data_IF_766555462503
#
_entry.id   IF_766555462503
#
_cell.length_a   1.000
_cell.length_b   1.000
_cell.length_c   1.000
_cell.angle_alpha   90.00
_cell.angle_beta   90.00
_cell.angle_gamma   90.00
#
_symmetry.space_group_name_H-M   'P 1'
#
loop_
_entity.id
_entity.type
_entity.pdbx_description
1 polymer ?
#
# COMPACT_ATOMS: atom_id res chain seq x y z
N UNK A 1 30.14 22.49 -4.67
CA UNK A 1 31.81 22.31 -4.54
C UNK A 1 31.64 20.46 -5.18
N UNK A 2 32.97 20.46 -6.02
CA UNK A 2 32.97 18.81 -6.07
C UNK A 2 33.11 18.35 -4.63
N UNK A 3 32.61 17.25 -4.45
CA UNK A 3 32.85 15.97 -3.00
C UNK A 3 34.57 15.36 -3.18
N UNK A 4 35.12 15.17 -2.02
CA UNK A 4 36.02 14.13 -1.92
C UNK A 4 35.72 12.75 -3.04
N UNK A 5 34.72 12.50 -2.72
CA UNK A 5 34.30 10.72 -2.92
C UNK A 5 34.39 11.27 -4.54
N UNK A 6 33.70 12.70 -5.29
CA UNK A 6 34.00 13.00 -6.76
C UNK A 6 35.51 12.54 -7.38
N UNK A 7 36.58 12.72 -6.65
CA UNK A 7 37.61 12.64 -7.09
C UNK A 7 38.17 11.32 -7.08
N UNK A 8 38.06 10.26 -5.86
CA UNK A 8 38.10 9.19 -5.52
C UNK A 8 37.92 8.47 -6.76
N UNK A 9 36.74 8.54 -7.49
CA UNK A 9 35.96 8.01 -7.93
C UNK A 9 35.29 6.58 -7.31
N UNK A 10 34.91 7.24 -5.91
CA UNK A 10 33.88 6.76 -4.90
C UNK A 10 32.36 6.58 -5.28
N UNK A 11 31.56 6.39 -5.95
CA UNK A 11 30.18 6.29 -6.44
C UNK A 11 29.47 6.36 -5.37
N UNK A 12 29.66 4.56 -4.51
CA UNK A 12 29.27 4.33 -3.24
C UNK A 12 29.23 5.50 -2.01
N UNK A 13 29.97 6.11 -2.11
CA UNK A 13 30.46 7.67 -1.30
C UNK A 13 29.35 8.75 -1.59
N UNK A 14 29.56 8.45 -2.91
CA UNK A 14 29.27 9.83 -4.04
C UNK A 14 27.88 9.74 -3.81
N UNK A 15 26.89 8.55 -4.01
CA UNK A 15 25.19 8.05 -4.06
C UNK A 15 24.76 8.60 -2.34
N UNK A 16 25.59 8.53 -1.74
CA UNK A 16 25.49 8.79 -0.21
C UNK A 16 24.92 10.19 0.69
N UNK A 17 25.90 11.21 0.00
CA UNK A 17 25.95 12.32 0.03
C UNK A 17 25.51 12.84 -1.00
N UNK A 18 24.27 12.80 -1.85
CA UNK A 18 24.06 13.20 -2.59
C UNK A 18 22.57 14.10 -2.52
N UNK A 19 22.75 15.49 -2.13
CA UNK A 19 21.31 16.64 -1.52
C UNK A 19 21.00 16.68 -2.57
N UNK A 20 19.68 16.93 -2.94
CA UNK A 20 18.58 17.06 -3.98
C UNK A 20 17.80 18.28 -3.88
N UNK A 21 17.32 19.11 -4.68
CA UNK A 21 15.62 19.71 -3.94
C UNK A 21 14.56 19.21 -3.80
N UNK A 22 13.65 19.72 -2.95
CA UNK A 22 12.49 18.27 -2.72
C UNK A 22 11.69 18.67 -4.22
N UNK A 23 11.80 19.44 -5.31
CA UNK A 23 11.41 19.63 -6.20
C UNK A 23 11.87 18.59 -7.74
N UNK A 24 13.45 17.62 -7.35
CA UNK A 24 13.81 16.71 -8.18
C UNK A 24 12.85 15.42 -7.52
N UNK A 25 12.45 15.27 -6.23
CA UNK A 25 12.03 14.28 -6.07
C UNK A 25 10.35 14.38 -6.39
N UNK A 26 9.52 15.40 -6.81
CA UNK A 26 8.06 15.54 -7.25
C UNK A 26 8.38 15.18 -8.30
N UNK A 27 9.46 15.80 -9.59
CA UNK A 27 9.51 15.74 -10.66
C UNK A 27 10.01 14.14 -11.21
N UNK A 28 10.38 13.43 -10.43
CA UNK A 28 11.01 12.10 -10.80
C UNK A 28 9.99 11.29 -9.99
N UNK A 29 8.63 11.73 -9.32
CA UNK A 29 7.98 10.84 -9.16
C UNK A 29 6.53 10.63 -9.98
N UNK A 30 6.67 12.13 -10.50
CA UNK A 30 6.00 12.46 -12.01
C UNK A 30 6.17 11.80 -13.11
N UNK A 31 7.54 11.92 -13.54
CA UNK A 31 8.20 10.31 -14.24
C UNK A 31 8.12 9.29 -14.06
N UNK A 32 7.97 8.90 -13.32
CA UNK A 32 7.44 7.42 -13.24
C UNK A 32 6.53 6.72 -12.73
N UNK A 33 5.20 7.48 -12.66
CA UNK A 33 4.04 7.74 -12.88
C UNK A 33 3.94 7.22 -11.27
N UNK A 34 4.35 7.71 -10.15
CA UNK A 34 4.50 7.47 -8.89
C UNK A 34 3.65 8.24 -8.18
N UNK A 35 2.25 7.83 -7.36
CA UNK A 35 1.35 8.87 -5.96
C UNK A 35 2.21 9.17 -5.26
N UNK A 36 2.48 10.77 -5.24
CA UNK A 36 3.03 10.86 -4.07
C UNK A 36 2.00 12.24 -3.81
N UNK A 37 1.59 12.47 -1.97
CA UNK A 37 1.25 13.30 -1.39
C UNK A 37 2.12 14.26 -0.75
N UNK A 38 1.64 15.34 -0.12
CA UNK A 38 2.64 16.19 0.95
C UNK A 38 3.04 15.66 2.02
N UNK A 39 2.62 14.97 2.70
CA UNK A 39 2.75 14.02 3.33
C UNK A 39 4.26 12.93 3.31
N UNK A 40 4.34 12.45 1.84
CA UNK A 40 5.36 11.45 1.41
C UNK A 40 6.53 12.89 1.29
N UNK A 41 6.40 14.06 1.38
CA UNK A 41 7.75 15.23 0.70
C UNK A 41 8.49 14.92 1.94
N UNK A 42 9.94 14.72 1.94
CA UNK A 42 10.19 15.63 3.09
C UNK A 42 10.05 16.68 3.51
N UNK A 43 10.87 16.80 5.10
CA UNK A 43 10.73 18.22 5.08
C UNK A 43 11.96 19.43 4.43
N UNK A 44 12.00 20.17 4.54
CA UNK A 44 13.08 20.96 3.91
C UNK A 44 12.95 21.11 2.67
N UNK A 45 14.21 21.81 1.64
CA UNK A 45 14.27 22.23 0.71
C UNK A 45 15.35 21.36 0.13
N UNK A 46 16.53 20.76 0.16
CA UNK A 46 17.86 20.11 0.13
C UNK A 46 17.85 19.11 1.26
N UNK A 47 17.52 17.51 0.66
CA UNK A 47 17.18 16.90 1.29
C UNK A 47 18.14 15.45 0.42
N UNK A 48 18.86 14.38 1.84
CA UNK A 48 19.47 13.15 1.41
C UNK A 48 18.75 11.94 0.48
N UNK A 49 18.99 12.25 -0.54
CA UNK A 49 18.24 11.42 -1.77
C UNK A 49 18.26 9.98 -1.41
N UNK A 50 19.02 9.25 -1.30
CA UNK A 50 18.83 8.11 -0.68
C UNK A 50 18.56 7.31 0.66
N UNK A 51 18.41 8.60 1.33
CA UNK A 51 17.55 8.39 2.61
C UNK A 51 15.74 8.67 2.06
N UNK A 52 15.17 9.93 1.55
CA UNK A 52 13.71 9.70 1.26
C UNK A 52 13.52 8.77 0.86
N UNK A 53 14.63 8.73 -0.41
CA UNK A 53 14.21 7.44 -1.33
C UNK A 53 13.91 5.97 -1.06
N UNK A 54 14.95 5.41 0.35
CA UNK A 54 14.23 4.49 0.83
C UNK A 54 13.13 4.83 1.33
N UNK A 55 13.11 5.89 1.93
CA UNK A 55 11.67 5.85 3.22
C UNK A 55 10.40 5.74 1.75
N UNK A 56 10.41 6.28 0.69
CA UNK A 56 9.49 6.57 -0.26
C UNK A 56 9.13 5.27 -0.49
N UNK A 57 10.36 4.16 -0.70
CA UNK A 57 9.97 3.06 -1.00
C UNK A 57 9.54 1.85 -0.43
N UNK A 58 9.84 2.30 1.39
CA UNK A 58 9.60 1.25 1.95
C UNK A 58 8.16 1.82 2.21
N UNK A 59 7.67 2.66 2.81
CA UNK A 59 5.98 3.08 2.40
C UNK A 59 5.35 2.20 1.19
N UNK A 60 5.64 2.48 -0.04
CA UNK A 60 4.85 2.00 -1.25
C UNK A 60 5.17 0.85 -0.92
N UNK A 61 6.00 -0.05 -0.27
CA UNK A 61 6.51 -1.76 -0.70
C UNK A 61 5.23 -2.15 0.98
N UNK A 62 5.13 -1.29 1.68
CA UNK A 62 4.56 -1.44 2.47
C UNK A 62 2.69 -1.70 2.80
N UNK A 63 2.43 -0.63 1.59
CA UNK A 63 1.01 0.03 1.21
C UNK A 63 0.82 -1.27 0.49
N UNK A 64 1.13 -1.50 -0.85
CA UNK A 64 1.34 -2.43 -1.51
C UNK A 64 1.56 -3.91 -1.19
N UNK A 65 1.91 -4.15 -0.07
CA UNK A 65 1.89 -5.82 1.13
C UNK A 65 0.59 -5.53 1.71
N UNK A 66 -0.41 -4.28 2.32
CA UNK A 66 -1.70 -4.25 2.79
C UNK A 66 -2.62 -4.43 1.99
N UNK A 67 -2.68 -3.50 0.50
CA UNK A 67 -3.72 -4.01 -0.29
C UNK A 67 -3.48 -5.29 -0.55
N UNK A 68 -2.46 -5.70 -1.19
CA UNK A 68 -2.62 -7.38 -2.05
C UNK A 68 -2.74 -8.25 -0.55
N UNK A 69 -2.74 -8.00 1.08
CA UNK A 69 -3.16 -8.64 1.62
C UNK A 69 -4.90 -8.25 1.60
N UNK A 70 -5.59 -7.19 1.82
CA UNK A 70 -6.98 -6.86 1.57
C UNK A 70 -7.43 -7.22 0.59
N UNK A 71 -6.99 -7.53 -0.77
CA UNK A 71 -7.52 -7.94 -2.09
C UNK A 71 -7.28 -9.33 -2.25
N UNK A 72 -6.34 -9.71 -1.52
CA UNK A 72 -6.20 -11.69 -1.50
C UNK A 72 -7.59 -11.64 -0.42
N UNK A 73 -7.76 -11.43 0.47
CA UNK A 73 -8.36 -11.63 1.50
C UNK A 73 -10.07 -12.17 1.56
N UNK A 74 -10.08 -11.13 1.02
CA UNK A 74 -11.58 -10.49 -0.06
C UNK A 74 -11.99 -11.61 -0.99
N UNK A 75 -10.99 -11.39 -1.60
CA UNK A 75 -11.13 -12.45 -2.96
C UNK A 75 -11.44 -14.07 -2.36
N UNK A 76 -10.59 -14.43 -1.22
CA UNK A 76 -11.30 -15.68 -1.16
C UNK A 76 -12.24 -15.48 -0.29
N UNK A 77 -12.78 -14.79 0.67
CA UNK A 77 -13.96 -15.02 1.31
C UNK A 77 -14.92 -14.68 0.32
N UNK A 78 -14.99 -14.18 -0.54
CA UNK A 78 -16.33 -13.92 -1.42
C UNK A 78 -16.02 -15.32 -1.93
N UNK A 79 -14.94 -16.20 -2.62
CA UNK A 79 -15.15 -17.33 -3.19
C UNK A 79 -15.25 -18.13 -2.49
N UNK A 80 -15.52 -18.36 -1.20
CA UNK A 80 -15.69 -19.16 0.31
C UNK A 80 -17.26 -19.11 0.78
N UNK A 81 -17.52 -17.95 0.81
CA UNK A 81 -19.16 -17.26 0.43
C UNK A 81 -19.91 -17.76 -0.74
N UNK A 82 -19.59 -18.06 -2.05
CA UNK A 82 -20.26 -18.34 -3.10
C UNK A 82 -20.34 -20.32 -2.76
N UNK A 83 -19.27 -20.52 -2.38
CA UNK A 83 -19.10 -21.99 -2.27
C UNK A 83 -20.46 -22.45 -0.97
N UNK A 84 -20.41 -21.34 0.16
CA UNK A 84 -21.08 -22.29 0.95
C UNK A 84 -22.44 -21.91 0.72
N UNK A 85 -23.18 -20.62 -0.29
CA UNK A 85 -24.07 -20.05 -0.27
C UNK A 85 -25.07 -20.35 -1.43
N UNK A 86 -23.96 -21.05 -2.31
CA UNK A 86 -24.24 -21.34 -4.07
C UNK A 86 -23.86 -20.14 -4.86
N UNK A 87 -24.58 -18.98 -4.48
CA UNK A 87 -24.57 -17.83 -5.24
C UNK A 87 -23.99 -16.75 -4.06
N UNK A 88 -23.86 -15.29 -4.32
CA UNK A 88 -24.03 -14.38 -3.64
C UNK A 88 -24.69 -12.79 -4.59
N UNK A 89 -25.60 -12.46 -3.58
CA UNK A 89 -26.13 -10.95 -4.15
C UNK A 89 -25.06 -10.01 -4.79
N UNK A 90 -25.05 -9.16 -6.02
CA UNK A 90 -24.53 -7.83 -5.99
C UNK A 90 -24.55 -6.69 -4.88
N UNK A 91 -25.34 -7.33 -4.15
CA UNK A 91 -25.83 -5.78 -3.11
C UNK A 91 -24.52 -6.01 -2.11
N UNK A 92 -24.49 -7.76 -1.68
CA UNK A 92 -23.79 -8.49 -0.79
C UNK A 92 -22.02 -7.89 -1.52
N UNK A 93 -21.49 -8.43 -2.96
CA UNK A 93 -20.34 -8.39 -3.62
C UNK A 93 -20.11 -6.97 -3.10
N UNK A 94 -20.95 -5.77 -3.53
CA UNK A 94 -20.38 -4.07 -3.43
C UNK A 94 -20.40 -4.30 -1.83
N UNK A 95 -20.72 -4.87 -1.06
CA UNK A 95 -20.60 -4.40 0.20
C UNK A 95 -19.04 -4.70 1.22
N UNK A 96 -18.85 -6.48 0.49
CA UNK A 96 -17.63 -6.60 0.97
C UNK A 96 -16.32 -5.86 0.16
N UNK A 97 -16.85 -5.35 -0.85
CA UNK A 97 -15.91 -4.48 -1.49
C UNK A 97 -15.53 -3.42 -0.64
N UNK A 98 -16.19 -2.48 -0.01
CA UNK A 98 -16.20 -1.24 0.54
C UNK A 98 -15.77 -1.80 2.09
N UNK A 99 -15.82 -2.82 2.40
CA UNK A 99 -15.54 -3.65 3.99
C UNK A 99 -13.74 -3.48 4.53
N UNK A 100 -13.92 -3.35 5.70
CA UNK A 100 -12.42 -2.37 6.03
C UNK A 100 -11.82 -4.20 6.66
N UNK A 101 -10.13 -4.17 6.56
CA UNK A 101 -9.50 -5.20 6.70
C UNK A 101 -9.73 -6.56 8.44
N UNK A 102 -10.34 -5.79 9.51
CA UNK A 102 -10.67 -6.08 10.46
C UNK A 102 -12.15 -6.64 10.39
N UNK A 103 -13.12 -6.39 9.57
CA UNK A 103 -14.70 -6.77 9.58
C UNK A 103 -14.12 -7.51 8.68
N UNK A 104 -13.31 -8.08 7.76
CA UNK A 104 -13.29 -9.20 6.74
C UNK A 104 -12.09 -10.19 7.62
N UNK A 105 -11.59 -9.75 8.59
CA UNK A 105 -10.79 -10.79 9.93
C UNK A 105 -11.85 -11.25 10.60
N UNK A 106 -12.83 -10.64 10.93
CA UNK A 106 -14.05 -11.05 11.67
C UNK A 106 -15.30 -12.00 10.96
N UNK A 107 -15.17 -11.89 9.57
CA UNK A 107 -15.98 -12.53 8.77
C UNK A 107 -15.46 -13.66 8.25
N UNK A 108 -13.90 -13.80 8.95
CA UNK A 108 -13.28 -15.17 8.09
C UNK A 108 -13.40 -16.04 9.27
N UNK A 109 -13.14 -15.49 10.28
CA UNK A 109 -13.19 -16.35 11.87
C UNK A 109 -14.62 -17.53 11.67
N UNK A 110 -15.73 -16.31 11.40
CA UNK A 110 -17.13 -17.05 11.56
C UNK A 110 -17.37 -17.39 9.98
N UNK A 111 -16.57 -17.55 9.04
CA UNK A 111 -16.99 -18.20 7.75
C UNK A 111 -17.76 -19.75 8.07
N UNK A 112 -17.53 -20.14 8.58
CA UNK A 112 -18.12 -21.55 9.48
C UNK A 112 -19.44 -21.86 9.33
N UNK A 113 -19.95 -20.78 10.68
CA UNK A 113 -20.92 -20.61 11.18
C UNK A 113 -22.10 -19.57 10.48
N UNK A 114 -21.62 -18.88 8.76
CA UNK A 114 -22.29 -18.45 7.96
C UNK A 114 -23.64 -19.39 7.42
N UNK A 115 -24.93 -19.55 7.10
CA UNK A 115 -25.74 -20.15 6.49
C UNK A 115 -26.45 -19.30 5.20
N UNK A 116 -26.86 -18.18 5.45
CA UNK A 116 -27.43 -16.98 4.59
C UNK A 116 -26.23 -15.74 4.35
N UNK A 117 -26.93 -15.17 3.40
CA UNK A 117 -26.27 -13.22 3.72
C UNK A 117 -26.87 -12.62 4.60
N UNK A 118 -27.85 -12.76 5.01
CA UNK A 118 -28.23 -12.22 6.75
C UNK A 118 -27.04 -12.27 7.52
N UNK A 119 -26.30 -13.20 8.02
CA UNK A 119 -25.20 -13.64 8.44
C UNK A 119 -24.30 -12.96 8.02
N UNK A 120 -23.62 -12.63 7.21
CA UNK A 120 -22.24 -11.70 6.52
C UNK A 120 -22.85 -10.27 6.63
N UNK A 121 -24.03 -10.18 6.69
CA UNK A 121 -24.76 -8.48 6.75
C UNK A 121 -24.70 -8.16 8.46
N UNK A 122 -24.81 -9.13 9.32
CA UNK A 122 -24.67 -9.26 10.39
C UNK A 122 -23.29 -8.90 11.23
N UNK A 123 -22.38 -9.42 10.54
CA UNK A 123 -21.31 -9.39 10.82
C UNK A 123 -20.24 -8.38 10.15
N UNK A 124 -20.74 -7.53 9.33
CA UNK A 124 -20.18 -6.45 8.49
C UNK A 124 -20.95 -4.71 9.69
N UNK A 125 -21.88 -5.01 10.59
CA UNK A 125 -22.68 -3.56 11.32
C UNK A 125 -21.81 -3.60 12.17
#
# INVERSE_FOLDING_TARGET
MLTKAMYEGNYKALIQDIVVLKESLIIAAIFTHTKITEEDLPEGDEVRMCVEMDRLFNRFKNEGRTEGIETGKLSTLETLLKVKLGSISRSLEEQLSNTSIEQLDELTVNIFNINSEEDVIKLLH
#
